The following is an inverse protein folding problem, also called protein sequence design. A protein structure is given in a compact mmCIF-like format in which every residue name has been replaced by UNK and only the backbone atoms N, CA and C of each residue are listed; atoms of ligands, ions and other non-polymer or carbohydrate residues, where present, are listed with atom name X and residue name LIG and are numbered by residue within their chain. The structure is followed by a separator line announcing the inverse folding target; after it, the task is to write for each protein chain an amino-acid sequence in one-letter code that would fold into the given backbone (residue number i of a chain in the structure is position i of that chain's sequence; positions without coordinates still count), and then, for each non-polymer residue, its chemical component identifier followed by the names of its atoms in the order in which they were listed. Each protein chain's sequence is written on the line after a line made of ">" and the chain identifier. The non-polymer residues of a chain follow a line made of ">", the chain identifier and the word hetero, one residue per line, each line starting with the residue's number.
data_IF_861375725879
#
_entry.id   IF_861375725879
#
_cell.length_a   1.000
_cell.length_b   1.000
_cell.length_c   1.000
_cell.angle_alpha   90.00
_cell.angle_beta   90.00
_cell.angle_gamma   90.00
#
_symmetry.space_group_name_H-M   'P 1'
#
loop_
_entity.id
_entity.type
_entity.pdbx_description
1 polymer ?
#
# COMPACT_ATOMS: atom_id res chain seq x y z
N UNK A 1 -10.13 -14.96 -24.66
CA UNK A 1 -9.14 -14.73 -25.92
C UNK A 1 -7.85 -14.16 -25.16
N UNK A 2 -6.92 -15.13 -24.63
CA UNK A 2 -6.18 -14.92 -23.46
C UNK A 2 -4.69 -13.84 -24.36
N UNK A 3 -4.48 -12.64 -23.90
CA UNK A 3 -3.93 -11.92 -24.53
C UNK A 3 -2.46 -11.50 -23.04
N UNK A 4 -1.47 -11.73 -23.75
CA UNK A 4 0.06 -11.50 -23.13
C UNK A 4 1.22 -10.77 -23.16
N UNK A 5 1.14 -10.17 -22.88
CA UNK A 5 1.80 -8.53 -23.51
C UNK A 5 3.30 -8.51 -22.19
N UNK A 6 4.63 -8.65 -22.81
CA UNK A 6 5.79 -8.33 -21.98
C UNK A 6 6.22 -7.05 -22.16
N UNK A 7 6.55 -5.94 -21.27
CA UNK A 7 6.84 -4.46 -21.57
C UNK A 7 7.94 -4.21 -21.41
N UNK A 8 9.30 -4.03 -21.64
CA UNK A 8 10.16 -3.61 -21.26
C UNK A 8 10.88 -2.06 -21.21
N UNK A 9 10.77 -1.33 -20.38
CA UNK A 9 11.13 -0.45 -20.11
C UNK A 9 11.98 0.33 -19.81
N UNK A 10 13.12 0.25 -19.45
CA UNK A 10 14.39 0.45 -19.19
C UNK A 10 14.63 -0.87 -18.53
N UNK A 11 14.86 -0.69 -16.96
CA UNK A 11 14.70 -1.85 -15.68
C UNK A 11 13.34 -2.09 -15.39
N UNK A 12 12.29 -2.11 -15.86
CA UNK A 12 11.12 -2.30 -15.20
C UNK A 12 10.37 -3.30 -16.36
N UNK A 13 10.07 -4.62 -15.81
CA UNK A 13 9.40 -5.53 -16.74
C UNK A 13 8.08 -5.61 -15.97
N UNK A 14 6.70 -5.27 -16.95
CA UNK A 14 5.59 -5.36 -16.79
C UNK A 14 4.72 -7.15 -17.25
N UNK A 15 4.23 -7.39 -16.93
CA UNK A 15 3.38 -8.33 -17.61
C UNK A 15 2.24 -7.91 -16.96
N UNK A 16 1.51 -7.84 -18.54
CA UNK A 16 -0.58 -7.76 -18.26
C UNK A 16 -0.80 -9.00 -18.44
N UNK A 17 -1.78 -9.78 -18.22
CA UNK A 17 -2.64 -10.70 -18.58
C UNK A 17 -4.02 -10.43 -17.97
N UNK A 18 -4.65 -10.52 -19.59
CA UNK A 18 -6.55 -10.44 -19.59
C UNK A 18 -6.93 -11.08 -20.19
N UNK A 19 -8.06 -11.33 -19.56
CA UNK A 19 -9.67 -12.71 -20.34
C UNK A 19 -9.87 -11.51 -21.12
N UNK A 20 -10.54 -10.29 -21.26
CA UNK A 20 -11.20 -9.95 -22.12
C UNK A 20 -10.37 -8.56 -22.74
N UNK A 21 -10.71 -7.79 -23.87
CA UNK A 21 -10.22 -7.26 -24.32
C UNK A 21 -10.16 -5.79 -24.00
N UNK A 22 -11.38 -5.51 -23.43
CA UNK A 22 -12.02 -4.38 -22.75
C UNK A 22 -11.12 -4.28 -21.03
N UNK A 23 -10.98 -5.36 -20.79
CA UNK A 23 -10.23 -5.08 -19.53
C UNK A 23 -8.40 -5.15 -19.77
N UNK A 24 -7.73 -5.57 -21.14
CA UNK A 24 -7.07 -5.37 -21.68
C UNK A 24 -6.81 -3.64 -22.03
N UNK A 25 -7.72 -3.17 -22.61
CA UNK A 25 -7.21 -1.89 -22.75
C UNK A 25 -7.10 -0.64 -21.35
N UNK A 26 -8.13 -1.34 -20.46
CA UNK A 26 -8.04 -0.56 -19.40
C UNK A 26 -6.96 -0.75 -18.90
N UNK A 27 -6.01 -1.53 -18.80
CA UNK A 27 -4.95 -2.14 -17.86
C UNK A 27 -3.96 -1.24 -18.60
N UNK A 28 -3.96 -1.07 -20.00
CA UNK A 28 -2.97 -0.52 -21.03
C UNK A 28 -3.14 0.97 -20.59
N UNK A 29 -4.28 1.46 -20.07
CA UNK A 29 -4.42 3.12 -20.18
C UNK A 29 -3.41 3.24 -18.37
N UNK A 30 -4.32 2.40 -17.70
CA UNK A 30 -3.70 2.25 -16.48
C UNK A 30 -1.97 2.48 -15.93
N UNK A 31 -1.82 1.77 -16.88
CA UNK A 31 -0.02 1.55 -16.94
C UNK A 31 0.63 2.80 -17.70
N UNK A 32 -0.18 3.51 -18.99
CA UNK A 32 0.46 4.22 -19.28
C UNK A 32 0.86 5.43 -18.29
N UNK A 33 -0.68 5.93 -17.34
CA UNK A 33 -0.92 6.86 -16.17
C UNK A 33 -0.30 6.52 -15.27
N UNK A 34 0.16 4.78 -14.95
CA UNK A 34 1.37 5.09 -13.64
C UNK A 34 2.73 5.64 -14.63
N UNK A 35 3.22 4.69 -15.27
CA UNK A 35 4.53 5.54 -16.02
C UNK A 35 4.85 6.56 -16.06
N UNK A 36 3.98 7.80 -16.38
CA UNK A 36 3.64 9.13 -16.76
C UNK A 36 3.38 9.86 -14.94
N UNK A 37 2.83 9.45 -14.61
CA UNK A 37 2.73 10.04 -12.91
C UNK A 37 4.18 9.08 -11.88
N UNK A 38 4.77 8.65 -12.53
CA UNK A 38 5.77 7.83 -12.17
C UNK A 38 7.34 8.97 -12.67
N UNK A 39 7.38 8.95 -13.45
CA UNK A 39 8.30 9.06 -14.85
C UNK A 39 9.68 9.87 -14.08
N UNK A 40 9.61 10.63 -13.14
CA UNK A 40 10.48 11.04 -12.64
C UNK A 40 11.44 10.09 -11.65
N UNK A 41 10.25 9.38 -11.22
CA UNK A 41 10.89 8.29 -10.29
C UNK A 41 11.90 6.64 -10.86
N UNK A 42 11.37 6.86 -12.18
CA UNK A 42 11.86 5.47 -12.75
C UNK A 42 12.81 6.28 -13.73
N UNK A 43 13.07 7.55 -13.96
CA UNK A 43 14.20 7.86 -14.94
C UNK A 43 15.63 8.29 -13.88
N UNK A 44 14.71 8.34 -12.35
CA UNK A 44 15.81 8.19 -11.50
C UNK A 44 17.11 6.61 -11.35
N UNK A 45 15.88 6.12 -11.42
CA UNK A 45 16.20 4.39 -11.22
C UNK A 45 16.86 3.76 -12.67
N UNK A 46 16.94 4.60 -13.84
CA UNK A 46 17.40 4.21 -15.35
C UNK A 46 18.75 4.84 -14.73
N UNK A 47 19.63 5.79 -14.27
CA UNK A 47 20.51 6.28 -13.76
C UNK A 47 21.50 5.40 -12.71
N UNK A 48 20.71 4.43 -12.20
CA UNK A 48 21.72 3.15 -11.14
C UNK A 48 21.80 1.91 -11.88
N UNK A 49 21.34 2.01 -13.07
CA UNK A 49 21.39 0.52 -13.48
C UNK A 49 22.51 0.20 -14.66
N UNK A 50 23.82 1.20 -13.93
CA UNK A 50 25.14 1.34 -15.02
C UNK A 50 26.59 1.83 -13.38
N UNK A 51 26.35 0.21 -12.95
CA UNK A 51 27.19 -0.33 -12.12
C UNK A 51 27.13 -1.78 -11.39
N UNK A 52 27.13 -3.10 -12.52
CA UNK A 52 28.12 -3.90 -12.16
C UNK A 52 28.03 -4.82 -13.13
N UNK A 53 29.22 -4.36 -13.81
CA UNK A 53 29.25 -5.79 -14.57
C UNK A 53 30.28 -6.60 -14.01
N UNK A 54 30.55 -7.67 -13.49
CA UNK A 54 31.29 -8.63 -13.18
C UNK A 54 32.57 -8.79 -14.03
N UNK A 55 33.39 -9.85 -13.45
CA UNK A 55 33.93 -10.67 -12.38
C UNK A 55 35.55 -10.21 -12.22
N UNK A 56 36.35 -10.47 -11.27
CA UNK A 56 37.58 -10.94 -11.70
C UNK A 56 37.89 -11.91 -9.86
N UNK A 57 37.94 -13.42 -10.09
CA UNK A 57 38.78 -14.29 -9.25
C UNK A 57 40.06 -13.90 -8.25
N UNK A 58 40.07 -14.31 -6.91
CA UNK A 58 41.15 -15.01 -6.59
C UNK A 58 42.06 -14.37 -5.80
N UNK A 59 42.65 -15.12 -4.31
CA UNK A 59 43.35 -14.68 -3.64
C UNK A 59 43.75 -14.34 -2.39
N UNK A 60 42.71 -15.14 -1.27
CA UNK A 60 43.90 -14.80 0.11
C UNK A 60 44.60 -14.04 1.00
N UNK A 61 43.90 -14.19 2.29
CA UNK A 61 44.83 -14.40 2.99
C UNK A 61 44.99 -12.80 4.41
N UNK A 62 44.38 -13.72 5.29
CA UNK A 62 45.16 -12.74 6.62
C UNK A 62 44.78 -10.92 7.51
N UNK A 63 44.81 -11.48 8.95
CA UNK A 63 45.10 -10.55 9.74
C UNK A 63 44.37 -9.56 9.88
N UNK A 64 43.23 -9.55 11.73
CA UNK A 64 43.35 -9.03 12.80
C UNK A 64 44.06 -7.67 13.09
N UNK A 65 43.46 -7.41 14.09
CA UNK A 65 43.54 -6.07 15.09
C UNK A 65 43.02 -5.29 14.85
N UNK A 66 42.10 -4.82 15.90
CA UNK A 66 41.73 -4.32 16.58
C UNK A 66 41.76 -2.84 16.74
N UNK A 67 40.80 -1.94 17.15
CA UNK A 67 41.32 -0.75 18.27
C UNK A 67 39.55 -0.42 19.11
N UNK A 68 39.88 -0.16 20.34
CA UNK A 68 38.40 -0.11 21.13
C UNK A 68 39.08 1.57 21.60
N UNK A 69 38.13 2.18 22.40
CA UNK A 69 37.77 3.54 23.00
C UNK A 69 37.34 4.51 21.90
N UNK A 70 35.89 5.13 22.25
CA UNK A 70 35.70 6.15 23.19
C UNK A 70 34.20 6.81 23.33
N UNK A 71 33.97 6.45 24.90
CA UNK A 71 33.10 7.46 25.56
C UNK A 71 31.47 8.45 24.96
N UNK A 72 30.60 7.80 25.24
CA UNK A 72 29.77 8.19 26.13
C UNK A 72 29.39 10.05 26.33
N UNK A 73 28.54 10.71 25.21
CA UNK A 73 27.69 11.85 26.41
C UNK A 73 25.69 11.42 25.38
N UNK A 74 24.90 11.23 27.12
CA UNK A 74 23.78 11.36 26.52
C UNK A 74 23.36 13.10 26.95
N UNK A 75 22.35 12.99 25.60
CA UNK A 75 21.59 14.24 25.81
C UNK A 75 20.10 13.92 25.62
N UNK A 76 18.75 13.39 26.39
CA UNK A 76 17.83 14.52 26.18
C UNK A 76 17.53 15.08 25.54
N UNK A 77 17.41 15.25 23.81
CA UNK A 77 16.27 16.11 23.40
C UNK A 77 15.22 15.65 22.69
N UNK A 78 14.30 16.22 23.42
CA UNK A 78 12.55 16.64 22.90
C UNK A 78 12.84 17.11 21.27
N UNK A 79 12.64 15.92 20.33
CA UNK A 79 12.47 15.95 19.13
C UNK A 79 11.07 15.67 18.64
N UNK A 80 10.35 17.35 18.28
CA UNK A 80 9.84 17.35 17.49
C UNK A 80 10.39 17.37 16.50
N UNK A 81 9.89 15.85 15.88
CA UNK A 81 9.87 16.00 13.98
C UNK A 81 8.80 16.69 13.69
N UNK A 82 8.92 17.81 13.23
CA UNK A 82 8.76 17.73 12.08
C UNK A 82 9.44 17.61 10.79
N UNK A 83 9.79 16.36 10.13
CA UNK A 83 10.23 16.38 8.98
C UNK A 83 9.75 15.39 8.34
N UNK A 84 9.26 15.72 7.01
CA UNK A 84 8.67 15.78 5.80
C UNK A 84 9.21 14.31 4.90
N UNK A 85 8.96 13.41 5.18
CA UNK A 85 9.36 11.69 5.36
C UNK A 85 9.15 11.07 4.11
N UNK A 86 9.06 12.19 2.73
CA UNK A 86 9.36 11.40 1.46
C UNK A 86 10.87 10.91 1.56
N UNK A 87 11.35 10.48 2.11
CA UNK A 87 12.79 9.48 2.29
C UNK A 87 13.13 9.26 2.95
N UNK A 88 12.71 8.94 4.20
CA UNK A 88 13.56 9.00 5.66
C UNK A 88 13.54 7.83 6.41
N UNK A 89 14.01 6.99 5.99
CA UNK A 89 14.06 5.51 7.21
C UNK A 89 13.37 4.71 7.99
N UNK A 90 12.12 5.18 8.22
CA UNK A 90 10.84 4.72 8.98
C UNK A 90 10.54 3.48 9.25
N UNK A 91 10.98 2.51 9.78
CA UNK A 91 10.36 1.12 9.96
C UNK A 91 9.41 0.71 11.09
N UNK A 92 8.54 1.77 11.10
CA UNK A 92 7.28 1.26 11.77
C UNK A 92 6.02 0.63 10.95
N UNK A 93 5.06 0.59 11.06
CA UNK A 93 4.17 -0.36 10.54
C UNK A 93 3.80 -0.44 9.62
N UNK A 94 3.46 1.42 9.61
CA UNK A 94 3.39 2.08 8.06
C UNK A 94 3.93 2.47 7.52
N UNK A 95 5.53 1.56 7.55
CA UNK A 95 6.45 1.46 6.18
C UNK A 95 6.40 1.46 5.13
N UNK A 96 5.63 0.02 5.39
CA UNK A 96 4.92 -1.26 4.16
C UNK A 96 4.40 -0.17 2.79
N UNK A 97 3.38 0.78 3.53
CA UNK A 97 2.25 1.26 3.08
C UNK A 97 3.10 2.38 2.52
N UNK A 98 3.66 3.16 2.86
CA UNK A 98 4.45 4.39 2.75
C UNK A 98 5.41 4.41 1.53
N UNK A 99 5.97 3.15 1.27
CA UNK A 99 6.29 2.40 0.53
C UNK A 99 5.97 2.41 -0.79
N UNK A 100 4.63 2.08 -0.99
CA UNK A 100 4.00 2.51 -2.07
C UNK A 100 3.14 3.59 -2.23
N UNK A 101 2.81 4.65 -1.60
CA UNK A 101 1.73 5.46 -1.26
C UNK A 101 3.07 6.78 -1.48
N UNK A 102 2.88 7.58 -2.38
CA UNK A 102 3.91 8.67 -2.94
C UNK A 102 3.02 9.70 -1.92
N UNK A 103 3.07 9.84 -0.09
CA UNK A 103 2.35 10.66 0.46
C UNK A 103 3.51 10.33 1.67
N UNK A 104 3.48 11.73 2.60
CA UNK A 104 4.20 11.73 3.36
C UNK A 104 3.43 10.76 4.81
N UNK A 105 4.36 10.80 5.92
CA UNK A 105 4.04 9.50 7.14
C UNK A 105 2.83 10.71 7.92
N UNK A 106 2.94 11.61 7.82
CA UNK A 106 2.19 12.67 8.58
C UNK A 106 0.50 12.81 7.90
N UNK A 107 0.39 12.69 6.45
CA UNK A 107 -0.41 13.14 6.17
C UNK A 107 -1.31 11.49 6.01
N UNK A 108 -0.25 10.17 5.84
CA UNK A 108 -1.00 8.93 5.81
C UNK A 108 -1.79 8.70 7.47
N UNK A 109 -1.06 9.01 8.12
CA UNK A 109 -0.97 8.61 9.78
C UNK A 109 -2.43 10.22 10.42
N UNK A 110 -2.74 10.49 9.02
CA UNK A 110 -3.72 11.82 9.28
C UNK A 110 -5.25 10.89 9.12
N UNK A 111 -5.14 9.91 7.90
CA UNK A 111 -5.96 9.13 7.53
C UNK A 111 -6.77 8.43 7.90
N UNK A 112 -5.30 7.23 8.53
CA UNK A 112 -5.76 5.62 9.14
C UNK A 112 -4.55 6.07 10.40
N UNK A 113 -5.02 4.98 11.00
CA UNK A 113 -4.30 4.99 12.85
C UNK A 113 -4.07 3.50 12.69
N UNK A 114 -3.07 3.19 13.07
CA UNK A 114 -2.35 2.12 13.43
C UNK A 114 -1.86 2.04 14.51
N UNK A 115 -2.42 0.43 15.51
CA UNK A 115 -1.89 0.60 16.77
C UNK A 115 -0.49 -0.18 16.68
N UNK A 116 0.58 0.68 17.50
CA UNK A 116 1.95 0.12 17.09
C UNK A 116 2.09 -1.31 17.75
N UNK A 117 1.17 -2.05 18.81
CA UNK A 117 1.05 -3.57 19.02
C UNK A 117 0.69 -4.39 18.19
N UNK A 118 -0.04 -3.93 16.93
CA UNK A 118 -1.08 -4.61 16.18
C UNK A 118 -1.59 -5.58 16.60
N UNK A 119 -2.42 -5.09 18.26
CA UNK A 119 -3.12 -5.68 18.85
C UNK A 119 -4.73 -5.15 18.43
N UNK A 120 -4.96 -4.41 18.16
CA UNK A 120 -5.85 -3.58 18.03
C UNK A 120 -6.19 -3.65 16.15
N UNK A 121 -7.31 -3.34 15.74
CA UNK A 121 -7.83 -3.31 14.31
C UNK A 121 -7.35 -1.90 14.04
N UNK A 122 -7.44 -1.84 12.41
CA UNK A 122 -6.97 -0.34 11.92
C UNK A 122 -8.33 0.92 12.09
N UNK A 123 -8.01 1.92 12.21
CA UNK A 123 -9.21 2.27 11.94
C UNK A 123 -9.06 4.04 11.17
N UNK A 124 -9.90 4.37 10.49
CA UNK A 124 -9.90 5.43 9.52
C UNK A 124 -10.41 6.49 10.61
N UNK A 125 -9.23 7.57 10.28
CA UNK A 125 -9.74 8.98 10.79
C UNK A 125 -10.19 10.50 10.32
N UNK A 126 -9.82 10.02 9.17
CA UNK A 126 -11.05 10.48 7.82
C UNK A 126 -12.24 10.93 8.42
N UNK A 127 -13.05 12.01 7.47
CA UNK A 127 -14.40 12.22 7.48
C UNK A 127 -14.75 11.31 6.59
N UNK A 128 -16.38 10.73 7.29
CA UNK A 128 -16.77 10.14 6.38
C UNK A 128 -16.85 10.60 4.64
N UNK A 129 -17.32 11.80 5.04
CA UNK A 129 -17.45 12.66 3.38
C UNK A 129 -16.31 12.58 2.68
N UNK A 130 -15.35 12.41 2.84
CA UNK A 130 -14.13 11.99 2.31
C UNK A 130 -13.96 11.34 1.83
N UNK A 131 -14.55 10.15 2.33
CA UNK A 131 -14.30 8.59 1.51
C UNK A 131 -15.72 8.06 0.69
N UNK A 132 -16.30 9.07 0.33
CA UNK A 132 -17.56 9.06 -0.94
C UNK A 132 -18.73 10.35 -0.97
N UNK A 133 -19.68 10.01 -1.28
CA UNK A 133 -20.75 11.30 -1.86
C UNK A 133 -21.86 10.01 -1.40
N UNK A 134 -21.60 8.86 -1.52
CA UNK A 134 -23.40 8.19 -0.99
C UNK A 134 -22.77 7.18 0.23
N UNK A 135 -23.31 6.33 0.80
CA UNK A 135 -23.09 5.26 2.05
C UNK A 135 -22.74 4.03 1.39
N UNK A 136 -23.12 3.75 -0.15
CA UNK A 136 -22.02 2.38 -0.32
C UNK A 136 -20.72 2.77 -0.94
N UNK A 137 -20.51 4.22 -1.66
CA UNK A 137 -19.13 4.69 -1.48
C UNK A 137 -18.37 4.67 -0.18
N UNK A 138 -18.73 5.45 0.62
CA UNK A 138 -18.12 5.66 1.93
C UNK A 138 -17.79 4.08 2.55
N UNK A 139 -18.94 2.84 2.39
CA UNK A 139 -18.23 1.77 2.47
C UNK A 139 -17.43 0.71 1.89
N UNK A 140 -17.11 1.14 0.49
CA UNK A 140 -16.18 0.76 -0.37
C UNK A 140 -15.09 1.42 -0.40
N UNK A 141 -14.41 2.44 -0.42
CA UNK A 141 -13.61 3.56 0.27
C UNK A 141 -13.34 3.15 1.25
N UNK A 142 -13.75 2.89 2.18
CA UNK A 142 -13.49 2.81 3.87
C UNK A 142 -13.41 1.21 4.04
N UNK A 143 -13.82 0.25 3.20
CA UNK A 143 -12.81 -1.35 3.42
C UNK A 143 -11.77 -1.37 2.54
N UNK A 144 -11.99 -0.56 1.42
CA UNK A 144 -10.36 -0.90 0.93
C UNK A 144 -9.36 -0.19 1.50
N UNK A 145 -9.49 0.58 2.41
CA UNK A 145 -8.25 1.77 3.08
C UNK A 145 -8.11 0.27 4.29
N UNK A 146 -9.20 0.09 4.93
CA UNK A 146 -9.08 -1.12 6.10
C UNK A 146 -8.50 -2.49 5.22
N UNK A 147 -8.78 -2.88 4.30
CA UNK A 147 -8.31 -4.22 4.36
C UNK A 147 -6.52 -3.76 3.47
N UNK A 148 -6.23 -2.47 2.59
CA UNK A 148 -4.47 -2.39 2.58
C UNK A 148 -4.11 -1.95 3.73
N UNK A 149 -4.35 -1.48 5.27
CA UNK A 149 -3.91 -1.38 6.30
C UNK A 149 -3.46 -2.65 6.79
N UNK A 150 -4.78 -3.75 6.73
CA UNK A 150 -4.13 -5.26 7.18
C UNK A 150 -3.18 -5.38 6.55
N UNK A 151 -3.44 -5.95 5.39
CA UNK A 151 -2.38 -6.69 3.76
C UNK A 151 -1.17 -5.65 4.52
N UNK A 152 -1.14 -4.46 4.53
CA UNK A 152 0.37 -3.80 4.52
C UNK A 152 0.90 -3.93 5.87
N UNK A 153 0.25 -3.47 6.80
CA UNK A 153 1.04 -3.23 8.31
C UNK A 153 0.65 -4.21 9.10
N UNK A 154 0.03 -5.24 8.96
CA UNK A 154 -0.16 -6.63 9.90
C UNK A 154 -0.41 -7.70 9.37
N UNK A 155 0.12 -8.08 7.98
CA UNK A 155 0.46 -8.95 7.32
C UNK A 155 -0.94 -9.91 7.03
N UNK A 156 -1.83 -9.28 7.10
CA UNK A 156 -3.13 -9.90 7.32
C UNK A 156 -3.96 -9.85 6.03
N UNK A 157 -4.08 -10.75 5.26
CA UNK A 157 -5.08 -11.37 4.04
C UNK A 157 -5.72 -12.38 3.90
N UNK A 158 -6.51 -13.29 3.87
CA UNK A 158 -8.06 -12.65 3.45
C UNK A 158 -8.39 -11.98 5.13
N UNK A 159 -9.06 -11.03 5.67
CA UNK A 159 -9.68 -10.90 6.56
C UNK A 159 -11.06 -11.50 7.06
N UNK A 160 -11.85 -11.72 8.34
CA UNK A 160 -12.97 -11.93 8.24
C UNK A 160 -14.08 -10.98 8.14
N UNK A 161 -15.21 -10.91 7.69
CA UNK A 161 -16.85 -10.00 7.39
C UNK A 161 -16.42 -8.72 8.57
N UNK A 162 -16.41 -9.82 9.80
CA UNK A 162 -16.85 -9.54 11.00
C UNK A 162 -16.34 -8.81 11.19
N UNK A 163 -14.98 -8.88 11.18
CA UNK A 163 -13.84 -7.78 11.78
C UNK A 163 -13.70 -6.13 10.90
N UNK A 164 -13.97 -6.79 9.57
CA UNK A 164 -13.99 -5.57 8.90
C UNK A 164 -15.17 -4.65 8.93
N UNK A 165 -16.61 -5.16 9.62
CA UNK A 165 -17.62 -4.59 9.92
C UNK A 165 -17.43 -3.59 11.06
N UNK A 166 -16.69 -4.57 12.17
CA UNK A 166 -15.82 -3.82 13.46
C UNK A 166 -15.61 -2.70 12.90
N UNK A 167 -14.40 -2.73 12.44
CA UNK A 167 -13.63 -1.76 11.92
C UNK A 167 -14.17 -0.79 11.38
N UNK A 168 -14.87 -0.82 10.29
CA UNK A 168 -15.84 0.30 9.80
C UNK A 168 -16.55 1.23 10.87
N UNK A 169 -16.94 0.40 11.77
CA UNK A 169 -18.15 0.85 12.57
C UNK A 169 -17.69 1.58 13.67
N UNK A 170 -16.19 1.15 13.83
CA UNK A 170 -15.10 2.02 14.66
C UNK A 170 -14.98 3.46 13.92
N UNK A 171 -14.53 3.10 12.68
CA UNK A 171 -14.50 4.16 11.86
C UNK A 171 -15.70 5.26 11.51
N UNK A 172 -16.69 5.29 12.20
CA UNK A 172 -17.93 5.98 12.29
C UNK A 172 -18.53 5.87 10.50
N UNK A 173 -17.91 4.47 9.70
CA UNK A 173 -18.44 4.48 8.44
C UNK A 173 -19.95 3.21 9.05
N UNK A 174 -21.28 3.85 8.70
CA UNK A 174 -22.27 3.02 8.74
C UNK A 174 -22.21 1.71 7.76
N UNK A 175 -22.05 0.75 8.64
CA UNK A 175 -22.49 -0.45 7.85
C UNK A 175 -23.78 -1.13 7.77
N UNK A 176 -24.86 -0.38 7.71
CA UNK A 176 -25.74 -0.81 7.46
C UNK A 176 -26.15 -1.48 5.84
N UNK A 177 -26.87 -2.70 5.42
CA UNK A 177 -26.80 -2.83 4.20
C UNK A 177 -25.46 -3.33 3.46
N UNK A 178 -24.52 -3.28 4.52
CA UNK A 178 -23.05 -3.65 3.43
C UNK A 178 -22.88 -4.81 2.56
N UNK A 179 -23.80 -5.66 2.74
CA UNK A 179 -24.05 -6.30 1.58
C UNK A 179 -24.09 -5.95 -0.11
N UNK A 180 -24.99 -5.14 0.01
CA UNK A 180 -25.11 -4.32 -0.77
C UNK A 180 -24.12 -3.52 -1.51
N UNK A 181 -23.03 -3.15 -0.97
CA UNK A 181 -21.69 -2.79 -1.48
C UNK A 181 -21.00 -4.19 -2.68
N UNK A 182 -21.22 -4.97 -2.10
CA UNK A 182 -20.21 -6.04 -2.98
C UNK A 182 -21.47 -6.21 -4.48
N UNK A 183 -23.20 -6.02 -4.49
CA UNK A 183 -23.40 -5.84 -5.73
C UNK A 183 -23.44 -4.74 -6.35
N UNK A 184 -22.29 -3.28 -6.02
CA UNK A 184 -21.70 -2.51 -6.89
C UNK A 184 -20.94 -3.26 -7.54
N UNK A 185 -20.65 -2.30 -9.14
CA UNK A 185 -20.42 -2.75 -10.17
C UNK A 185 -18.44 -2.81 -10.06
N UNK A 186 -17.81 -1.95 -9.22
CA UNK A 186 -16.64 -1.99 -8.99
C UNK A 186 -16.61 -2.38 -8.24
N UNK A 187 -17.29 -2.87 -7.44
CA UNK A 187 -16.99 -3.72 -5.50
C UNK A 187 -16.25 -5.07 -6.31
N UNK A 188 -16.67 -5.78 -7.15
CA UNK A 188 -16.08 -7.16 -7.78
C UNK A 188 -15.58 -7.17 -8.77
N UNK A 189 -14.52 -6.08 -8.53
CA UNK A 189 -13.31 -5.84 -9.35
C UNK A 189 -12.56 -5.73 -8.48
N UNK A 190 -12.59 -5.11 -7.18
CA UNK A 190 -11.51 -4.57 -6.50
C UNK A 190 -11.55 -5.27 -5.23
N UNK A 191 -13.03 -6.48 -5.16
CA UNK A 191 -12.92 -7.09 -3.85
C UNK A 191 -13.39 -8.03 -4.03
N UNK A 192 -12.49 -9.47 -3.16
CA UNK A 192 -13.17 -10.84 -3.74
C UNK A 192 -13.48 -11.38 -1.86
N UNK A 193 -14.45 -11.82 -2.10
CA UNK A 193 -15.17 -12.90 -0.84
C UNK A 193 -15.00 -14.27 -1.20
N UNK A 194 -14.66 -14.72 -0.24
CA UNK A 194 -14.40 -16.41 -0.14
C UNK A 194 -15.28 -17.06 1.43
N UNK A 195 -15.94 -18.05 1.29
CA UNK A 195 -16.41 -18.56 2.42
C UNK A 195 -18.30 -18.26 2.50
N UNK A 196 -18.89 -18.64 3.37
CA UNK A 196 -19.81 -18.74 3.80
C UNK A 196 -20.52 -18.36 4.80
N UNK A 197 -21.57 -17.52 5.26
CA UNK A 197 -22.18 -17.53 6.34
C UNK A 197 -20.99 -16.09 7.53
N UNK A 198 -21.00 -16.86 9.05
CA UNK A 198 -20.37 -16.05 9.46
C UNK A 198 -18.55 -16.35 8.98
N UNK A 199 -18.28 -17.53 8.64
CA UNK A 199 -16.64 -17.32 7.99
C UNK A 199 -16.69 -17.19 6.71
N UNK A 200 -17.40 -16.28 6.38
CA UNK A 200 -17.03 -15.69 5.44
C UNK A 200 -16.00 -14.13 5.25
N UNK A 201 -15.06 -14.25 4.45
CA UNK A 201 -13.61 -13.28 4.83
C UNK A 201 -13.82 -12.87 3.52
N UNK A 202 -12.81 -11.98 3.33
CA UNK A 202 -12.80 -10.49 1.99
C UNK A 202 -11.60 -9.99 1.96
N UNK A 203 -10.64 -9.92 0.94
CA UNK A 203 -9.59 -9.35 0.40
C UNK A 203 -9.57 -8.35 -0.79
N UNK A 204 -8.35 -7.82 -0.84
CA UNK A 204 -8.16 -7.07 -1.98
C UNK A 204 -7.92 -8.00 -3.36
N UNK A 205 -8.31 -7.33 -4.32
CA UNK A 205 -7.78 -7.75 -5.70
C UNK A 205 -6.35 -6.92 -6.04
N UNK A 206 -6.16 -6.94 -6.99
CA UNK A 206 -4.20 -6.72 -7.55
C UNK A 206 -5.12 -5.20 -7.78
N UNK A 207 -6.40 -4.81 -8.53
CA UNK A 207 -7.10 -3.77 -9.11
C UNK A 207 -7.33 -2.95 -7.77
N UNK A 208 -7.86 -3.46 -6.67
CA UNK A 208 -8.42 -2.97 -5.16
C UNK A 208 -7.44 -2.53 -4.15
N UNK A 209 -6.52 -3.17 -4.44
CA UNK A 209 -4.74 -2.77 -4.10
C UNK A 209 -4.59 -1.03 -4.16
N UNK A 210 -4.34 -1.41 -5.70
CA UNK A 210 -4.19 -0.20 -6.33
C UNK A 210 -5.21 0.81 -6.20
N UNK A 211 -6.46 0.58 -5.83
CA UNK A 211 -7.23 1.93 -6.15
C UNK A 211 -7.30 2.20 -4.47
N UNK A 212 -7.09 1.22 -3.31
CA UNK A 212 -6.94 2.02 -2.27
C UNK A 212 -5.25 2.67 -2.16
N UNK A 213 -4.25 2.48 -2.44
CA UNK A 213 -3.24 3.68 -2.72
C UNK A 213 -3.35 4.49 -3.05
N UNK A 214 -4.39 4.56 -4.65
CA UNK A 214 -5.14 5.74 -5.08
C UNK A 214 -5.64 6.89 -4.02
N UNK A 215 -6.46 6.40 -3.22
CA UNK A 215 -7.60 6.85 -2.03
C UNK A 215 -7.39 7.35 -1.49
N UNK A 216 -6.00 7.02 -0.64
CA UNK A 216 -4.78 7.22 0.33
C UNK A 216 -4.44 8.62 -0.38
N UNK A 217 -3.82 8.24 -1.53
CA UNK A 217 -3.08 10.00 -2.14
C UNK A 217 -4.47 11.01 -2.28
N UNK A 218 -5.19 10.59 -2.91
CA UNK A 218 -6.60 11.44 -2.95
C UNK A 218 -7.30 12.45 -1.56
N UNK A 219 -7.13 11.56 -0.43
CA UNK A 219 -7.94 11.73 0.80
C UNK A 219 -6.70 12.61 1.59
N UNK A 220 -5.09 12.49 1.38
CA UNK A 220 -4.36 13.08 1.93
C UNK A 220 -3.51 14.36 1.25
N UNK A 221 -4.06 14.80 0.54
CA UNK A 221 -4.17 16.21 -0.68
C UNK A 221 -5.07 17.28 -0.06
#
# INVERSE_FOLDING_TARGET
>A
MDIHLSLQIGPLEAEITADSEEDYEKELVQLMDFIQRREEQLSTLSQLSVQSAVPTEDSGQSGSERLDDNQKVDTESEEEETEDAASTGYTGPLSSLLRKVDVSLRDVSEVIDIDPGLEEPPLILTNTEQLGETVKDQQLTGSLLLLCAWKECYDESPVMVSDLKDALEHSGVSTNNLYQMYDYSVANQSLRQSGNGRGTKVRLTRVGEREAFERIEQISE
#
